data_IF_231214881987
#
_entry.id   IF_231214881987
#
_cell.length_a   1.000
_cell.length_b   1.000
_cell.length_c   1.000
_cell.angle_alpha   90.00
_cell.angle_beta   90.00
_cell.angle_gamma   90.00
#
_symmetry.space_group_name_H-M   'P 1'
#
loop_
_entity.id
_entity.type
_entity.pdbx_description
1 polymer ?
#
# COMPACT_ATOMS: atom_id res chain seq x y z
N UNK A 1 0.92 8.73 3.18
CA UNK A 1 2.21 7.88 3.52
C UNK A 1 3.17 8.30 4.94
N UNK A 2 2.64 7.31 5.53
CA UNK A 2 3.59 7.67 6.96
C UNK A 2 5.55 8.11 6.85
N UNK A 3 5.99 7.62 7.60
CA UNK A 3 7.17 7.84 7.94
C UNK A 3 7.90 6.35 7.15
N UNK A 4 7.72 5.71 7.53
CA UNK A 4 8.06 4.21 7.26
C UNK A 4 7.94 4.43 5.44
N UNK A 5 6.79 4.84 4.71
CA UNK A 5 6.51 4.67 3.78
C UNK A 5 7.59 5.67 3.06
N UNK A 6 8.17 6.64 3.38
CA UNK A 6 8.82 7.77 2.94
C UNK A 6 10.38 7.28 3.07
N UNK A 7 10.59 6.62 3.84
CA UNK A 7 12.19 6.20 4.32
C UNK A 7 12.61 4.68 3.36
N UNK A 8 11.16 4.21 2.85
CA UNK A 8 11.35 2.90 1.94
C UNK A 8 11.41 3.44 0.87
N UNK A 9 10.54 4.03 0.34
CA UNK A 9 10.70 4.83 -1.30
C UNK A 9 12.50 5.11 -1.81
N UNK A 10 12.51 5.83 -1.40
CA UNK A 10 14.30 5.90 -1.92
C UNK A 10 15.17 4.42 -1.82
N UNK A 11 14.59 3.58 -0.93
CA UNK A 11 15.19 2.27 -0.97
C UNK A 11 14.66 1.15 -1.87
N UNK A 12 13.47 1.38 -2.60
CA UNK A 12 13.11 0.79 -3.70
C UNK A 12 13.83 1.06 -4.54
N UNK A 13 13.82 2.70 -4.87
CA UNK A 13 14.00 3.03 -6.22
C UNK A 13 15.88 2.66 -6.39
N UNK A 14 16.47 2.42 -5.02
CA UNK A 14 18.12 1.90 -5.25
C UNK A 14 18.47 0.63 -5.42
N UNK A 15 17.27 0.11 -4.93
CA UNK A 15 17.61 -2.13 -4.59
C UNK A 15 16.29 -2.30 -5.80
N UNK A 16 15.64 -1.75 -6.59
CA UNK A 16 15.02 -2.33 -7.24
C UNK A 16 14.95 -1.32 -8.61
N UNK A 17 14.91 -2.30 -10.13
CA UNK A 17 14.78 -1.63 -11.37
C UNK A 17 13.51 -1.47 -11.67
N UNK A 18 12.76 0.00 -11.27
CA UNK A 18 11.36 0.17 -11.33
C UNK A 18 11.52 1.43 -11.91
N UNK A 19 10.31 1.84 -12.90
CA UNK A 19 10.16 3.07 -13.53
C UNK A 19 9.23 4.07 -11.81
N UNK A 20 9.69 4.89 -11.62
CA UNK A 20 8.43 5.68 -10.85
C UNK A 20 7.11 5.57 -11.47
N UNK A 21 6.92 5.42 -12.94
CA UNK A 21 5.36 5.51 -13.11
C UNK A 21 4.55 4.07 -13.13
N UNK A 22 6.04 3.13 -12.61
CA UNK A 22 5.20 1.82 -12.24
C UNK A 22 4.78 1.67 -10.53
N UNK A 23 5.17 2.36 -9.84
CA UNK A 23 4.93 2.67 -8.72
C UNK A 23 3.39 4.06 -8.14
N UNK A 24 2.80 3.35 -7.46
CA UNK A 24 1.33 3.66 -6.96
C UNK A 24 1.24 3.66 -5.33
N UNK A 25 1.27 5.03 -5.03
CA UNK A 25 1.01 5.39 -3.14
C UNK A 25 -0.49 5.50 -3.21
N UNK A 26 -0.94 5.21 -2.66
CA UNK A 26 -2.83 4.64 -1.93
C UNK A 26 -2.29 5.29 -0.42
N UNK A 27 -3.04 6.23 -0.12
CA UNK A 27 -3.18 6.86 1.52
C UNK A 27 -4.39 7.69 1.59
N UNK A 28 -4.62 7.26 3.10
CA UNK A 28 -5.48 8.05 3.59
C UNK A 28 -5.34 9.72 3.56
N UNK A 29 -4.17 9.95 4.00
CA UNK A 29 -3.94 11.48 4.11
C UNK A 29 -2.67 11.81 3.35
N UNK A 30 -2.79 13.52 3.14
CA UNK A 30 -1.72 13.49 2.22
C UNK A 30 -0.19 14.03 2.79
N UNK A 31 -0.27 13.52 4.07
CA UNK A 31 1.68 13.07 4.40
C UNK A 31 2.47 12.05 3.54
N UNK A 32 3.55 12.66 3.00
CA UNK A 32 4.57 12.40 2.02
C UNK A 32 4.43 12.72 0.71
N UNK A 33 2.97 13.67 0.50
CA UNK A 33 3.03 13.77 -1.05
C UNK A 33 4.15 14.62 -1.49
N UNK A 34 4.78 15.37 -0.71
CA UNK A 34 5.91 15.90 -1.26
C UNK A 34 7.29 14.88 -1.88
N UNK A 35 7.44 13.85 -0.77
CA UNK A 35 8.60 13.09 -1.37
C UNK A 35 7.74 12.00 -2.83
N UNK A 36 7.15 11.90 -2.33
CA UNK A 36 6.18 11.38 -3.74
C UNK A 36 6.06 11.95 -5.40
N UNK A 37 6.10 13.38 -5.10
CA UNK A 37 6.56 14.57 -6.01
C UNK A 37 7.84 14.47 -6.68
N UNK A 38 8.58 14.30 -5.89
CA UNK A 38 10.12 14.66 -5.82
C UNK A 38 10.40 13.30 -6.65
N UNK A 39 10.19 12.25 -6.54
CA UNK A 39 10.39 11.21 -7.17
C UNK A 39 9.17 10.65 -8.51
N UNK A 40 8.42 11.88 -8.66
CA UNK A 40 6.82 11.30 -9.80
C UNK A 40 6.65 10.41 -10.12
N UNK A 41 6.18 9.93 -8.64
CA UNK A 41 5.40 8.85 -7.90
C UNK A 41 3.69 9.12 -8.17
N UNK A 42 3.13 8.08 -8.55
CA UNK A 42 1.57 8.31 -8.30
C UNK A 42 0.93 8.52 -7.20
N UNK A 43 0.52 9.26 -6.62
CA UNK A 43 -0.31 9.38 -5.11
C UNK A 43 -1.67 9.80 -5.11
N UNK A 44 -2.61 9.06 -4.51
CA UNK A 44 -3.57 8.73 -4.54
C UNK A 44 -4.09 8.36 -3.09
N UNK A 45 -4.78 9.89 -2.15
CA UNK A 45 -5.60 10.38 -1.34
C UNK A 45 -7.03 9.57 -1.35
N UNK A 46 -6.98 7.94 -0.98
CA UNK A 46 -8.21 7.49 -0.69
C UNK A 46 -7.76 6.63 0.35
N UNK A 47 -8.40 6.98 1.52
CA UNK A 47 -8.49 5.64 2.53
C UNK A 47 -9.19 4.32 2.59
N UNK A 48 -8.44 3.62 2.33
CA UNK A 48 -9.40 2.34 2.36
C UNK A 48 -10.05 1.68 4.11
N UNK A 49 -11.05 0.90 3.07
CA UNK A 49 -12.16 0.43 4.07
C UNK A 49 -12.14 -0.63 3.49
N UNK A 50 -13.00 -1.81 4.66
CA UNK A 50 -13.63 -2.72 4.11
C UNK A 50 -14.51 -3.08 3.17
N UNK A 51 -15.41 -1.65 2.55
CA UNK A 51 -15.94 -1.47 1.79
C UNK A 51 -15.27 -1.37 0.08
N UNK A 52 -14.16 -0.74 0.60
CA UNK A 52 -13.75 -0.05 -0.87
C UNK A 52 -12.81 -0.67 -1.61
N UNK A 53 -11.69 -1.23 -0.51
CA UNK A 53 -10.11 -1.66 -1.00
C UNK A 53 -10.28 -2.82 -2.19
N UNK A 54 -11.26 -3.21 -2.23
CA UNK A 54 -10.80 -4.75 -3.16
C UNK A 54 -11.64 -3.41 -4.38
N UNK A 55 -12.12 -3.02 -4.42
CA UNK A 55 -12.60 -2.10 -5.59
C UNK A 55 -11.45 -1.21 -6.14
N UNK A 56 -10.95 -0.35 -5.01
CA UNK A 56 -9.91 0.47 -5.35
C UNK A 56 -8.49 0.02 -5.94
N UNK A 57 -8.52 -1.08 -5.41
CA UNK A 57 -6.76 -1.67 -5.45
C UNK A 57 -7.10 -2.98 -6.75
N UNK A 58 -8.39 -3.78 -6.61
CA UNK A 58 -8.05 -4.53 -8.17
C UNK A 58 -7.88 -4.45 -8.98
N UNK A 59 -8.42 -2.93 -9.69
CA UNK A 59 -7.55 -2.33 -11.16
C UNK A 59 -6.15 -2.04 -11.07
N UNK A 60 -5.46 -1.91 -9.78
CA UNK A 60 -4.13 -1.51 -10.15
C UNK A 60 -3.05 -2.80 -9.49
N UNK A 61 -3.90 -3.79 -9.68
CA UNK A 61 -3.07 -4.90 -9.21
C UNK A 61 -2.87 -6.21 -10.48
N UNK A 62 -2.00 -6.83 -10.95
CA UNK A 62 -1.80 -7.86 -11.77
C UNK A 62 -0.52 -9.12 -11.01
N UNK A 63 -0.76 -10.15 -11.85
CA UNK A 63 -0.02 -11.13 -11.74
C UNK A 63 1.49 -10.55 -11.79
N UNK A 64 2.52 -10.68 -10.77
CA UNK A 64 3.77 -10.66 -10.49
C UNK A 64 4.06 -9.38 -9.86
N UNK A 65 2.49 -8.37 -9.96
CA UNK A 65 2.99 -7.17 -8.72
C UNK A 65 2.84 -7.02 -7.83
N UNK A 66 3.73 -6.15 -6.95
CA UNK A 66 3.95 -6.29 -5.35
C UNK A 66 3.26 -5.13 -4.93
N UNK A 67 2.70 -5.28 -3.92
CA UNK A 67 2.09 -4.55 -2.77
C UNK A 67 2.85 -4.70 -1.45
N UNK A 68 3.27 -3.67 -1.32
CA UNK A 68 3.83 -3.33 0.08
C UNK A 68 3.18 -2.54 1.12
N UNK A 69 2.13 -3.23 2.69
CA UNK A 69 1.62 -2.58 2.95
C UNK A 69 2.82 -1.91 4.08
N UNK A 70 2.12 -0.39 4.34
CA UNK A 70 2.59 0.42 5.35
C UNK A 70 1.91 0.83 5.90
N UNK A 71 0.35 0.70 5.86
CA UNK A 71 -0.62 1.11 6.66
C UNK A 71 -0.80 1.29 7.63
N UNK A 72 -2.08 1.93 8.57
CA UNK A 72 -2.33 1.16 10.14
C UNK A 72 -3.95 1.42 9.18
N UNK A 73 -4.54 0.31 10.09
CA UNK A 73 -6.10 0.26 10.44
C UNK A 73 -6.25 -0.33 9.16
N UNK A 74 -6.09 -0.75 8.45
CA UNK A 74 -6.27 -2.15 7.21
C UNK A 74 -6.09 -3.19 7.72
N UNK A 75 -7.01 -3.98 6.81
CA UNK A 75 -6.99 -5.44 7.09
C UNK A 75 -5.86 -6.23 6.39
N UNK A 76 -4.23 -6.78 6.60
CA UNK A 76 -3.61 -7.23 6.71
C UNK A 76 -4.23 -8.66 5.65
N UNK A 77 -4.95 -9.22 6.71
CA UNK A 77 -5.97 -10.57 6.00
C UNK A 77 -6.48 -10.32 4.88
N UNK A 78 -7.05 -9.07 4.75
CA UNK A 78 -8.19 -9.43 3.68
C UNK A 78 -7.07 -8.58 2.43
N UNK A 79 -5.79 -7.70 2.69
CA UNK A 79 -4.79 -7.55 1.28
C UNK A 79 -4.34 -8.70 1.06
N UNK A 80 -3.94 -9.43 1.81
CA UNK A 80 -3.29 -11.02 1.59
C UNK A 80 -4.10 -11.41 0.40
N UNK A 81 -5.46 -12.15 1.09
CA UNK A 81 -6.32 -12.65 0.57
C UNK A 81 -6.48 -12.20 -1.08
N UNK A 82 -6.76 -10.43 -1.24
CA UNK A 82 -6.64 -9.92 -2.29
C UNK A 82 -5.32 -10.24 -3.23
N UNK A 83 -4.15 -10.02 -3.08
CA UNK A 83 -2.75 -10.25 -3.44
C UNK A 83 -2.91 -11.71 -4.29
N UNK A 84 -3.36 -12.44 -3.40
CA UNK A 84 -3.69 -14.17 -3.84
C UNK A 84 -4.45 -14.53 -4.35
N UNK A 85 -5.17 -13.79 -4.94
CA UNK A 85 -6.34 -13.62 -6.28
C UNK A 85 -6.46 -13.15 -7.36
N UNK A 86 -5.01 -11.74 -6.98
CA UNK A 86 -4.80 -11.54 -8.50
C UNK A 86 -3.44 -12.32 -8.83
N UNK A 87 -2.58 -12.93 -7.96
CA UNK A 87 -1.60 -13.46 -7.93
C UNK A 87 0.00 -12.22 -8.16
N UNK A 88 -0.64 -11.84 -7.12
CA UNK A 88 0.16 -10.42 -6.74
C UNK A 88 1.06 -11.18 -5.69
N UNK A 89 2.32 -10.32 -5.34
CA UNK A 89 3.06 -10.45 -4.03
C UNK A 89 2.54 -9.77 -3.09
N UNK A 90 2.95 -9.80 -1.90
CA UNK A 90 2.79 -9.24 -0.75
C UNK A 90 3.57 -9.05 0.22
N UNK A 91 3.95 -8.08 0.93
CA UNK A 91 4.77 -7.59 2.23
C UNK A 91 3.72 -6.82 3.21
N UNK A 92 4.47 -7.03 4.41
CA UNK A 92 4.01 -5.86 5.45
C UNK A 92 4.85 -6.13 6.55
N UNK A 93 4.70 -4.94 7.65
CA UNK A 93 5.27 -4.51 8.53
C UNK A 93 4.80 -5.19 9.95
N UNK A 94 3.84 -5.66 10.02
CA UNK A 94 2.66 -5.77 10.89
C UNK A 94 1.27 -6.72 10.83
N UNK A 95 0.67 -6.92 11.53
CA UNK A 95 -0.80 -7.83 11.15
C UNK A 95 -1.66 -6.65 11.95
N UNK A 96 -2.30 -6.23 10.81
CA UNK A 96 -3.58 -4.73 11.11
C UNK A 96 -4.84 -5.86 11.12
N UNK A 97 -5.68 -5.19 11.56
CA UNK A 97 -7.31 -5.45 11.20
C UNK A 97 -7.74 -4.22 11.28
N UNK A 98 -8.87 -4.44 10.62
CA UNK A 98 -10.10 -2.89 10.13
C UNK A 98 -10.04 -1.92 11.40
N UNK A 99 -10.60 -1.02 10.92
CA UNK A 99 -10.83 -0.16 12.35
C UNK A 99 -11.68 -0.86 13.43
N UNK A 100 -11.55 -0.91 14.84
CA UNK A 100 -12.67 -1.38 15.78
C UNK A 100 -12.44 -3.36 15.76
N UNK A 101 -11.54 -4.19 15.25
CA UNK A 101 -11.15 -5.31 15.29
C UNK A 101 -10.08 -5.29 15.91
N UNK A 102 -9.40 -4.45 16.98
CA UNK A 102 -8.58 -4.76 18.01
C UNK A 102 -9.50 -5.00 19.21
N UNK A 103 -10.05 -6.21 19.08
CA UNK A 103 -10.76 -6.66 20.56
C UNK A 103 -9.52 -7.59 21.89
N UNK A 104 -9.01 -6.71 22.33
CA UNK A 104 -8.56 -6.90 23.73
C UNK A 104 -9.92 -7.66 24.24
N UNK A 105 -9.75 -8.84 24.82
CA UNK A 105 -10.04 -9.38 26.36
C UNK A 105 -9.25 -8.57 27.70
#
# INVERSE_FOLDING_TARGET
MGSIGQGVLPLIFRHIAVDPQQITIVTADDRGRAVAGEYGVQFIEQPLTRDNYAGILTPMLAAGDFLVNLSVEVSSVALMELCQAQGALYLDTCIEPWPGGYTDP
#
